data_IF_242701328891
#
_entry.id   IF_242701328891
#
_cell.length_a   1.000
_cell.length_b   1.000
_cell.length_c   1.000
_cell.angle_alpha   90.00
_cell.angle_beta   90.00
_cell.angle_gamma   90.00
#
_symmetry.space_group_name_H-M   'P 1'
#
loop_
_entity.id
_entity.type
_entity.pdbx_description
1 polymer ?
#
# COMPACT_ATOMS: atom_id res chain seq x y z
N UNK A 1 11.77 -0.69 2.75
CA UNK A 1 10.96 -2.66 2.11
C UNK A 1 9.88 -2.44 1.45
N UNK A 2 9.45 -3.01 0.96
CA UNK A 2 8.41 -3.26 0.03
C UNK A 2 7.50 -4.34 0.82
N UNK A 3 6.41 -4.56 0.80
CA UNK A 3 5.73 -5.34 1.51
C UNK A 3 6.02 -6.92 1.40
N UNK A 4 6.57 -7.52 2.54
CA UNK A 4 6.64 -8.72 2.58
C UNK A 4 6.27 -9.63 2.39
N UNK A 5 4.54 -9.92 2.56
CA UNK A 5 3.78 -10.96 2.42
C UNK A 5 2.34 -10.50 1.17
N UNK A 6 1.75 -11.13 0.54
CA UNK A 6 0.77 -11.11 -0.15
C UNK A 6 -0.24 -10.21 0.53
N UNK A 7 -0.42 -10.63 1.70
CA UNK A 7 -1.43 -10.18 2.91
C UNK A 7 -1.33 -8.49 3.00
N UNK A 8 0.32 -8.58 2.88
CA UNK A 8 0.39 -7.32 3.29
C UNK A 8 0.40 -6.19 2.42
N UNK A 9 0.49 -6.72 1.12
CA UNK A 9 0.56 -6.22 -0.20
C UNK A 9 -1.21 -5.94 -0.47
N UNK A 10 -2.50 -6.73 -0.38
CA UNK A 10 -3.37 -6.16 -0.48
C UNK A 10 -3.79 -5.15 0.59
N UNK A 11 -3.82 -5.53 1.86
CA UNK A 11 -3.67 -4.42 2.65
C UNK A 11 -3.78 -2.88 2.07
N UNK A 12 -2.20 -2.53 1.96
CA UNK A 12 -1.83 -1.60 1.08
C UNK A 12 -2.20 -1.12 -0.09
N UNK A 13 -2.47 -2.15 -0.99
CA UNK A 13 -3.34 -1.67 -2.40
C UNK A 13 -5.02 -0.89 -1.94
N UNK A 14 -6.10 -1.97 -0.54
CA UNK A 14 -6.60 -1.21 -0.24
C UNK A 14 -6.86 0.04 0.57
N UNK A 15 -5.73 0.56 1.13
CA UNK A 15 -5.07 1.60 1.79
C UNK A 15 -5.07 2.39 0.56
N UNK A 16 -4.03 2.42 -0.44
CA UNK A 16 -4.41 3.11 -1.92
C UNK A 16 -5.58 3.47 -2.13
N UNK A 17 -6.18 2.89 -2.29
CA UNK A 17 -7.30 3.35 -2.85
C UNK A 17 -8.20 4.13 -2.41
N UNK A 18 -8.35 3.83 -0.69
CA UNK A 18 -9.23 4.51 -0.23
C UNK A 18 -8.35 6.20 0.11
N UNK A 19 -7.15 6.06 -0.27
CA UNK A 19 -6.38 7.30 0.32
C UNK A 19 -6.93 8.22 -1.67
N UNK A 20 -6.99 7.23 -2.35
CA UNK A 20 -7.94 8.05 -4.04
C UNK A 20 -8.88 8.19 -3.76
N UNK A 21 -9.92 7.47 -2.98
CA UNK A 21 -10.90 8.21 -3.00
C UNK A 21 -11.29 9.44 -1.91
N UNK A 22 -10.23 9.75 -1.38
CA UNK A 22 -10.05 10.96 -0.58
C UNK A 22 -10.53 10.59 1.15
N UNK A 23 -10.45 9.71 1.14
CA UNK A 23 -10.43 8.67 2.51
C UNK A 23 -9.61 8.93 3.68
N UNK A 24 -9.78 8.84 4.36
CA UNK A 24 -8.23 8.91 5.62
C UNK A 24 -7.82 7.44 5.72
N UNK A 25 -6.80 7.00 6.06
CA UNK A 25 -5.89 6.22 5.44
C UNK A 25 -5.46 5.33 7.16
N UNK A 26 -5.77 4.26 7.57
CA UNK A 26 -5.45 3.30 8.55
C UNK A 26 -4.13 3.52 9.17
N UNK A 27 -3.04 3.80 8.00
CA UNK A 27 -1.51 3.91 8.36
C UNK A 27 -1.10 4.88 8.39
N UNK A 28 -1.53 6.41 8.23
CA UNK A 28 -1.69 7.61 7.59
C UNK A 28 -0.43 7.49 7.19
N UNK A 29 -0.12 6.72 6.17
CA UNK A 29 1.46 6.85 4.84
C UNK A 29 0.55 7.98 3.65
N UNK A 30 1.36 8.34 2.82
CA UNK A 30 0.97 8.81 1.55
C UNK A 30 0.67 7.49 0.56
N UNK A 31 0.22 8.39 -0.33
CA UNK A 31 -0.47 7.54 -1.58
C UNK A 31 0.90 6.80 -2.47
N UNK A 32 2.05 7.63 -2.54
CA UNK A 32 3.69 7.24 -3.19
C UNK A 32 3.85 6.43 -1.91
N UNK A 33 4.02 6.66 -1.28
CA UNK A 33 4.35 5.02 0.08
C UNK A 33 3.58 3.69 -0.04
N UNK A 34 1.93 4.16 0.05
CA UNK A 34 0.76 3.01 -0.15
C UNK A 34 1.28 2.39 -1.44
N UNK A 35 1.17 3.45 -2.78
CA UNK A 35 1.58 2.65 -3.75
C UNK A 35 3.20 1.81 -3.91
N UNK A 36 3.97 2.38 -3.26
CA UNK A 36 5.44 0.95 -3.03
C UNK A 36 5.24 -0.29 -2.08
N UNK A 37 4.62 -0.25 -1.09
CA UNK A 37 4.17 -1.17 -0.31
C UNK A 37 3.48 -1.66 -1.34
N UNK A 38 1.70 -1.03 -1.89
CA UNK A 38 1.05 -1.90 -2.75
C UNK A 38 1.61 -3.25 -4.15
N UNK A 39 3.16 -2.47 -4.18
CA UNK A 39 3.82 -3.29 -5.01
C UNK A 39 4.13 -4.40 -4.83
N UNK A 40 4.06 -5.46 -5.22
CA UNK A 40 5.16 -6.72 -5.17
C UNK A 40 6.62 -6.23 -5.18
N UNK A 41 7.63 -6.52 -4.09
CA UNK A 41 8.92 -6.51 -4.18
C UNK A 41 9.23 -7.88 -5.57
N UNK A 42 9.66 -6.80 -6.44
CA UNK A 42 10.16 -7.69 -7.85
C UNK A 42 11.78 -8.27 -6.90
N UNK A 43 11.62 -9.42 -6.32
CA UNK A 43 12.98 -10.15 -5.91
C UNK A 43 14.09 -10.02 -7.34
N UNK A 44 14.67 -9.27 -7.16
CA UNK A 44 15.83 -9.48 -8.07
C UNK A 44 16.31 -10.85 -7.99
#
# INVERSE_FOLDING_TARGET
>A
MPAVSKRQQRFFGAELARKRKGLKTRTGLSASKLSEFARRARSK
#
